data_IF_836965887835
#
_entry.id   IF_836965887835
#
_cell.length_a   1.000
_cell.length_b   1.000
_cell.length_c   1.000
_cell.angle_alpha   90.00
_cell.angle_beta   90.00
_cell.angle_gamma   90.00
#
_symmetry.space_group_name_H-M   'P 1'
#
loop_
_entity.id
_entity.type
_entity.pdbx_description
1 polymer ?
#
# COMPACT_ATOMS: atom_id res chain seq x y z
N UNK A 1 -33.28 0.53 10.38
CA UNK A 1 -33.13 -0.70 10.81
C UNK A 1 -33.16 -1.36 12.56
N UNK A 2 -33.78 -1.97 12.21
CA UNK A 2 -35.10 -2.08 13.30
C UNK A 2 -34.69 -2.71 14.54
N UNK A 3 -33.96 -3.98 14.76
CA UNK A 3 -34.02 -5.12 14.87
C UNK A 3 -32.98 -5.31 16.23
N UNK A 4 -32.25 -4.34 16.33
CA UNK A 4 -30.71 -4.41 17.72
C UNK A 4 -30.67 -3.50 18.10
N UNK A 5 -31.88 -2.66 18.90
CA UNK A 5 -31.91 -1.70 18.99
C UNK A 5 -33.04 -1.04 20.24
N UNK A 6 -33.97 -1.76 19.72
CA UNK A 6 -35.63 -1.80 20.64
C UNK A 6 -35.34 -2.05 22.21
N UNK A 7 -33.70 -2.93 22.44
CA UNK A 7 -33.84 -3.34 23.75
C UNK A 7 -33.73 -2.48 24.79
N UNK A 8 -33.84 -0.65 24.39
CA UNK A 8 -33.24 0.45 25.15
C UNK A 8 -35.08 1.06 25.22
N UNK A 9 -35.90 0.91 24.30
CA UNK A 9 -36.67 1.75 24.00
C UNK A 9 -36.65 2.85 23.37
N UNK A 10 -35.70 3.17 22.30
CA UNK A 10 -34.65 3.84 22.00
C UNK A 10 -35.27 3.46 20.31
N UNK A 11 -35.61 4.79 19.66
CA UNK A 11 -36.14 4.08 18.23
C UNK A 11 -34.93 5.45 16.89
N UNK A 12 -34.65 4.77 16.18
CA UNK A 12 -33.71 5.17 14.99
C UNK A 12 -32.96 5.89 15.43
N UNK A 13 -32.02 7.00 15.17
CA UNK A 13 -30.77 8.06 15.22
C UNK A 13 -30.88 8.26 16.94
N UNK A 14 -31.54 8.30 17.63
CA UNK A 14 -31.48 7.74 19.32
C UNK A 14 -30.62 7.02 19.76
N UNK A 15 -30.49 6.04 19.39
CA UNK A 15 -29.54 5.11 19.47
C UNK A 15 -27.89 5.24 18.67
N UNK A 16 -27.71 6.50 17.88
CA UNK A 16 -26.57 6.24 17.63
C UNK A 16 -25.36 7.31 18.88
N UNK A 17 -24.29 6.39 19.15
CA UNK A 17 -23.28 6.79 20.18
C UNK A 17 -22.64 8.70 19.56
N UNK A 18 -23.18 9.14 18.53
CA UNK A 18 -22.63 10.05 18.17
C UNK A 18 -23.66 11.80 18.24
N UNK A 19 -23.09 12.74 18.08
CA UNK A 19 -23.82 13.44 18.08
C UNK A 19 -24.14 13.84 16.51
N UNK A 20 -25.68 14.93 16.37
CA UNK A 20 -25.12 15.27 15.17
C UNK A 20 -24.91 16.02 14.26
N UNK A 21 -24.05 17.10 15.15
CA UNK A 21 -22.66 17.77 14.72
C UNK A 21 -21.51 16.86 14.37
N UNK A 22 -21.28 15.73 15.08
CA UNK A 22 -20.39 14.65 14.94
C UNK A 22 -20.56 13.94 13.49
N UNK A 23 -22.42 13.59 13.44
CA UNK A 23 -22.42 13.22 12.24
C UNK A 23 -22.47 14.17 11.18
N UNK A 24 -22.76 15.56 11.12
CA UNK A 24 -22.24 16.11 10.28
C UNK A 24 -20.93 16.87 9.84
N UNK A 25 -20.22 16.61 10.85
CA UNK A 25 -18.55 16.33 10.64
C UNK A 25 -18.23 15.48 9.59
N UNK A 26 -18.48 14.05 10.38
CA UNK A 26 -17.47 13.20 9.53
C UNK A 26 -17.97 13.22 7.66
N UNK A 27 -19.57 13.46 7.73
CA UNK A 27 -20.11 12.90 6.47
C UNK A 27 -19.27 13.66 5.46
N UNK A 28 -19.40 15.03 6.00
CA UNK A 28 -18.59 16.38 5.35
C UNK A 28 -17.70 16.27 4.77
N UNK A 29 -16.61 15.65 5.72
CA UNK A 29 -15.27 15.24 5.65
C UNK A 29 -14.99 13.99 4.61
N UNK A 30 -15.54 12.99 4.58
CA UNK A 30 -15.82 12.08 4.17
C UNK A 30 -16.28 12.31 2.24
N UNK A 31 -17.26 13.31 2.36
CA UNK A 31 -17.70 13.57 1.10
C UNK A 31 -16.56 14.54 0.28
N UNK A 32 -15.92 15.02 1.23
CA UNK A 32 -14.68 15.63 0.76
C UNK A 32 -14.00 15.03 0.01
N UNK A 33 -13.17 13.91 1.14
CA UNK A 33 -12.16 13.19 0.57
C UNK A 33 -13.10 12.02 -0.64
N UNK A 34 -13.99 11.87 -0.28
CA UNK A 34 -14.59 10.74 -1.64
C UNK A 34 -14.42 11.77 -2.87
N UNK A 35 -14.85 12.88 -3.17
CA UNK A 35 -14.92 14.03 -4.41
C UNK A 35 -14.33 13.61 -5.20
N UNK A 36 -14.34 14.08 -6.36
CA UNK A 36 -14.18 13.93 -7.94
C UNK A 36 -12.69 14.27 -7.58
N UNK A 37 -12.64 15.32 -7.47
CA UNK A 37 -10.83 16.16 -7.31
C UNK A 37 -10.08 16.04 -6.07
N UNK A 38 -10.23 14.90 -5.31
CA UNK A 38 -9.60 14.80 -3.97
C UNK A 38 -8.71 13.92 -4.47
N UNK A 39 -6.92 14.26 -4.24
CA UNK A 39 -5.95 14.36 -4.29
C UNK A 39 -5.79 12.72 -3.34
N UNK A 40 -6.53 13.25 -1.75
CA UNK A 40 -6.50 11.68 -0.99
C UNK A 40 -7.35 10.79 -1.15
N UNK A 41 -7.21 10.16 -2.47
CA UNK A 41 -8.02 9.29 -2.84
C UNK A 41 -7.64 7.80 -3.94
N UNK A 42 -7.64 6.95 -3.84
CA UNK A 42 -7.45 5.62 -5.00
C UNK A 42 -8.35 5.05 -5.17
N UNK A 43 -8.36 4.24 -5.99
CA UNK A 43 -9.16 3.08 -6.53
C UNK A 43 -8.14 1.59 -6.63
N UNK A 44 -8.76 0.65 -5.42
CA UNK A 44 -8.12 -0.45 -5.44
C UNK A 44 -9.47 -1.06 -5.95
N UNK A 45 -9.42 -1.92 -7.30
CA UNK A 45 -10.87 -2.43 -7.51
C UNK A 45 -12.23 -1.82 -7.44
N UNK A 46 -12.84 -2.44 -6.58
CA UNK A 46 -14.34 -1.88 -6.23
C UNK A 46 -14.25 -1.02 -4.94
N UNK A 47 -13.28 -0.92 -4.48
CA UNK A 47 -12.52 -0.03 -3.28
C UNK A 47 -12.55 1.10 -3.15
N UNK A 48 -13.04 1.81 -3.05
CA UNK A 48 -12.18 3.55 -2.80
C UNK A 48 -11.35 3.53 -1.59
N UNK A 49 -10.09 4.14 -1.63
CA UNK A 49 -9.28 4.23 -0.33
C UNK A 49 -8.96 5.64 -0.46
N UNK A 50 -9.34 6.32 0.76
CA UNK A 50 -9.24 7.39 1.14
C UNK A 50 -7.88 7.60 2.42
N UNK A 51 -7.16 8.73 2.51
CA UNK A 51 -6.49 8.73 3.70
C UNK A 51 -6.21 10.29 3.82
N UNK A 52 -5.79 10.10 5.13
CA UNK A 52 -5.44 11.73 5.31
C UNK A 52 -4.46 11.93 6.61
N UNK A 53 -3.50 12.47 6.81
CA UNK A 53 -2.50 12.87 8.34
C UNK A 53 -3.80 14.31 9.19
N UNK A 54 -3.29 14.27 10.12
CA UNK A 54 -3.61 15.51 11.31
C UNK A 54 -3.34 16.50 11.11
N UNK A 55 -2.08 16.90 10.17
CA UNK A 55 -1.44 17.96 9.37
C UNK A 55 -0.75 17.36 7.81
N UNK A 56 -0.67 18.64 7.18
CA UNK A 56 0.17 18.46 6.10
C UNK A 56 1.00 18.06 6.27
N UNK A 57 1.64 16.61 5.56
CA UNK A 57 2.58 15.60 5.08
C UNK A 57 3.73 15.63 3.92
N UNK A 58 4.68 15.22 3.66
CA UNK A 58 5.53 14.82 2.60
C UNK A 58 4.16 13.39 1.95
N UNK A 59 4.22 12.47 3.30
CA UNK A 59 3.80 11.41 2.45
C UNK A 59 2.77 11.34 2.24
N UNK A 60 1.63 12.02 2.79
CA UNK A 60 0.27 12.50 2.01
C UNK A 60 0.00 13.06 0.61
N UNK A 61 1.22 14.13 0.80
CA UNK A 61 0.97 14.47 -0.75
C UNK A 61 1.88 13.58 -1.71
N UNK A 62 2.58 12.44 -1.49
CA UNK A 62 3.06 11.53 -2.30
C UNK A 62 2.57 10.04 -2.40
N UNK A 63 1.61 9.72 -1.28
CA UNK A 63 0.93 8.35 -0.64
C UNK A 63 0.09 7.84 -2.32
N UNK A 64 -0.95 8.66 -2.86
CA UNK A 64 -1.55 8.20 -3.83
C UNK A 64 -0.57 7.51 -5.14
N UNK A 65 0.45 8.40 -5.17
CA UNK A 65 1.67 8.01 -6.78
C UNK A 65 1.92 6.69 -6.06
N UNK A 66 2.35 5.78 -4.82
CA UNK A 66 2.93 4.98 -4.68
C UNK A 66 2.13 4.02 -4.68
N UNK A 67 0.71 3.55 -4.98
CA UNK A 67 -0.62 2.73 -5.06
C UNK A 67 -1.00 3.03 -6.49
N UNK A 68 -0.93 4.35 -6.84
CA UNK A 68 -1.94 4.19 -8.70
C UNK A 68 -0.36 4.46 -10.00
N UNK A 69 -1.00 4.17 -10.68
CA UNK A 69 -0.27 4.53 -12.43
C UNK A 69 0.06 5.72 -12.71
N UNK A 70 1.32 6.24 -12.88
CA UNK A 70 1.50 7.28 -13.53
C UNK A 70 0.51 7.54 -15.23
N UNK A 71 0.21 8.80 -15.39
CA UNK A 71 -0.54 8.97 -16.38
C UNK A 71 0.53 8.39 -17.48
N UNK A 72 -0.47 7.85 -18.92
CA UNK A 72 0.46 7.03 -19.76
C UNK A 72 0.81 8.10 -20.36
N UNK A 73 0.33 9.05 -21.00
CA UNK A 73 1.21 10.56 -21.59
C UNK A 73 2.65 11.12 -20.59
N UNK A 74 2.92 10.82 -19.38
CA UNK A 74 3.54 10.82 -18.53
C UNK A 74 4.28 9.91 -17.23
N UNK A 75 4.69 8.82 -17.71
CA UNK A 75 5.03 7.83 -17.39
C UNK A 75 5.99 8.12 -16.27
N UNK A 76 7.08 9.07 -16.20
CA UNK A 76 7.41 9.48 -15.36
C UNK A 76 7.12 10.51 -14.12
N UNK A 77 6.09 10.92 -14.32
CA UNK A 77 5.37 12.13 -13.51
C UNK A 77 5.74 11.77 -11.69
N UNK A 78 5.91 12.36 -11.07
CA UNK A 78 5.60 11.99 -9.81
C UNK A 78 6.86 11.09 -9.29
N UNK A 79 7.65 10.55 -10.15
CA UNK A 79 8.91 9.65 -9.83
C UNK A 79 9.84 10.25 -9.34
N UNK A 80 9.86 11.71 -9.57
CA UNK A 80 11.16 12.74 -8.48
C UNK A 80 10.91 13.01 -7.19
N UNK A 81 9.34 12.63 -6.79
CA UNK A 81 8.69 13.10 -5.86
C UNK A 81 8.84 12.11 -4.96
N UNK A 82 8.77 10.83 -5.22
CA UNK A 82 8.70 9.26 -4.73
C UNK A 82 10.18 9.19 -4.54
N UNK A 83 10.94 9.39 -5.33
CA UNK A 83 12.43 9.28 -5.60
C UNK A 83 12.96 10.26 -3.98
N UNK A 84 12.71 11.65 -3.65
CA UNK A 84 12.90 12.38 -3.02
C UNK A 84 12.50 11.66 -1.71
N UNK A 85 11.15 11.21 -1.56
CA UNK A 85 10.27 10.49 -0.14
C UNK A 85 11.51 9.44 0.06
N UNK A 86 12.19 8.50 -1.07
CA UNK A 86 13.23 7.56 -0.55
C UNK A 86 14.18 7.84 -0.32
N UNK A 87 14.55 8.53 -0.61
CA UNK A 87 15.91 9.55 -0.24
C UNK A 87 16.40 9.90 0.85
N UNK A 88 15.12 10.82 1.39
CA UNK A 88 14.80 11.74 2.66
C UNK A 88 15.56 11.05 3.96
N UNK A 89 16.80 11.03 4.13
CA UNK A 89 16.84 10.30 5.56
C UNK A 89 16.20 10.00 6.53
N UNK A 90 15.63 8.90 6.92
CA UNK A 90 15.55 8.25 8.33
C UNK A 90 16.35 8.76 9.41
N UNK A 91 16.41 9.64 10.17
CA UNK A 91 17.62 10.45 10.60
C UNK A 91 17.57 9.14 12.15
N UNK A 92 16.54 8.97 12.61
CA UNK A 92 16.25 7.45 13.55
C UNK A 92 16.08 9.04 14.69
N UNK A 93 15.69 10.08 14.75
CA UNK A 93 15.16 10.86 15.28
C UNK A 93 13.86 11.19 15.00
N UNK A 94 13.01 10.54 15.06
CA UNK A 94 11.67 10.95 14.99
C UNK A 94 11.45 12.59 15.03
N UNK A 95 11.11 13.08 13.67
CA UNK A 95 10.42 15.03 13.78
C UNK A 95 9.37 15.09 14.48
N UNK A 96 8.82 15.75 14.43
CA UNK A 96 7.39 16.23 14.69
C UNK A 96 6.41 15.42 13.64
N UNK A 97 6.72 15.77 12.30
CA UNK A 97 6.27 15.10 11.16
C UNK A 97 6.10 13.71 11.42
N UNK A 98 7.24 12.89 11.95
CA UNK A 98 6.74 11.41 12.05
C UNK A 98 5.69 10.98 12.88
N UNK A 99 6.04 11.92 13.92
CA UNK A 99 4.37 11.67 15.11
C UNK A 99 3.10 11.75 14.52
N UNK A 100 3.01 12.69 13.30
CA UNK A 100 1.89 13.24 12.98
C UNK A 100 1.01 11.76 13.08
N UNK A 101 -0.49 11.79 13.74
CA UNK A 101 -1.20 10.84 12.92
C UNK A 101 -1.54 10.62 11.71
N UNK A 102 -1.59 9.67 11.25
CA UNK A 102 -1.81 8.73 9.57
C UNK A 102 -3.04 7.83 9.39
N UNK A 103 -3.91 8.33 8.40
CA UNK A 103 -4.98 7.30 8.53
C UNK A 103 -5.83 6.92 6.93
N UNK A 104 -5.69 5.84 6.92
CA UNK A 104 -6.33 5.22 5.61
C UNK A 104 -7.10 4.50 5.95
N UNK A 105 -8.56 4.57 4.98
CA UNK A 105 -9.64 4.29 5.08
C UNK A 105 -10.03 3.29 3.68
N UNK A 106 -10.79 2.15 3.79
CA UNK A 106 -11.00 1.77 2.18
C UNK A 106 -12.86 1.70 2.30
N UNK A 107 -13.19 1.78 1.85
CA UNK A 107 -14.45 2.02 1.46
C UNK A 107 -15.07 1.70 0.27
N UNK A 108 -16.27 0.30 0.01
CA UNK A 108 -17.09 -0.27 -0.97
C UNK A 108 -18.10 0.30 -1.27
N UNK A 109 -19.05 0.00 -2.05
CA UNK A 109 -20.33 0.20 -2.35
C UNK A 109 -21.00 -1.01 -2.05
N UNK A 110 -22.03 -1.21 -0.93
CA UNK A 110 -22.86 -2.05 -1.34
C UNK A 110 -24.35 -1.60 -1.04
N UNK A 111 -24.57 -2.13 -1.92
CA UNK A 111 -26.43 -1.58 -2.50
C UNK A 111 -26.37 -0.08 -2.11
N UNK A 112 -27.51 0.29 -0.63
CA UNK A 112 -28.01 1.53 -0.99
C UNK A 112 -26.64 2.02 0.72
N UNK A 113 -25.46 1.20 0.88
CA UNK A 113 -25.02 1.56 1.88
C UNK A 113 -23.40 1.22 1.50
N UNK A 114 -22.70 2.24 2.28
CA UNK A 114 -21.19 2.16 2.28
C UNK A 114 -20.50 0.92 3.26
N UNK A 115 -20.00 0.04 2.90
CA UNK A 115 -18.99 -0.54 3.45
C UNK A 115 -17.45 -0.31 4.20
N UNK A 116 -17.06 -0.40 5.07
CA UNK A 116 -16.15 -0.36 5.60
C UNK A 116 -14.71 -1.09 5.22
N UNK A 117 -14.18 -1.48 4.01
CA UNK A 117 -13.42 -2.66 3.63
C UNK A 117 -12.21 -2.91 5.43
N UNK A 118 -11.66 -1.74 5.41
CA UNK A 118 -10.71 -1.77 6.05
C UNK A 118 -10.14 -0.46 6.77
N UNK A 119 -9.79 -0.43 7.86
CA UNK A 119 -9.26 0.92 8.63
C UNK A 119 -7.81 0.59 9.29
N UNK A 120 -6.80 1.55 8.97
CA UNK A 120 -5.89 1.98 9.52
C UNK A 120 -5.12 2.98 9.79
N UNK A 121 -4.57 3.10 11.24
CA UNK A 121 -4.18 4.17 12.05
C UNK A 121 -3.02 3.84 12.66
N UNK A 122 -2.00 4.74 12.23
CA UNK A 122 -0.61 4.74 12.98
C UNK A 122 -0.14 6.45 12.62
N UNK A 123 1.05 6.02 12.50
CA UNK A 123 2.22 7.67 12.46
C UNK A 123 2.71 7.69 11.13
N UNK A 124 3.00 9.09 10.71
CA UNK A 124 3.64 9.09 9.43
C UNK A 124 5.04 8.72 9.07
N UNK A 125 5.55 8.28 10.41
CA UNK A 125 6.84 7.63 10.36
C UNK A 125 7.06 6.70 10.29
N UNK A 126 5.32 5.52 10.64
CA UNK A 126 5.56 4.31 10.60
C UNK A 126 5.60 3.94 8.95
N UNK A 127 4.26 4.59 8.71
CA UNK A 127 3.83 4.30 7.25
C UNK A 127 5.22 4.74 6.44
N UNK A 128 5.94 5.98 6.36
CA UNK A 128 7.13 6.11 5.67
C UNK A 128 8.14 4.91 5.69
N UNK A 129 8.25 4.48 7.05
CA UNK A 129 9.20 3.02 7.57
C UNK A 129 8.67 1.56 6.43
N UNK A 130 7.67 1.91 6.64
CA UNK A 130 7.23 0.38 5.90
C UNK A 130 7.23 0.54 4.36
N UNK A 131 6.67 1.67 4.21
CA UNK A 131 6.99 2.00 2.58
C UNK A 131 8.13 2.15 1.92
N UNK A 132 8.63 2.40 2.50
CA UNK A 132 10.40 2.41 2.27
C UNK A 132 11.07 1.25 2.35
N UNK A 133 10.84 0.44 3.02
CA UNK A 133 10.96 -0.97 3.09
C UNK A 133 10.33 -2.28 2.08
N UNK A 134 9.11 -1.51 1.71
CA UNK A 134 8.69 -2.14 0.49
C UNK A 134 9.53 -1.89 -0.95
N UNK A 135 9.90 -0.89 -0.87
CA UNK A 135 10.66 -0.34 -2.12
C UNK A 135 11.81 -1.14 -1.73
N UNK A 136 12.77 -0.98 -0.92
CA UNK A 136 13.98 -1.79 -0.58
C UNK A 136 13.53 -3.38 -0.72
N UNK A 137 12.42 -3.88 -0.27
CA UNK A 137 12.07 -5.63 -0.70
C UNK A 137 12.48 -5.62 -2.50
N UNK A 138 12.03 -4.62 -3.26
CA UNK A 138 11.48 -4.61 -4.09
C UNK A 138 12.79 -4.57 -5.02
N UNK A 139 13.77 -4.04 -4.37
CA UNK A 139 15.11 -3.12 -5.39
C UNK A 139 15.70 -4.42 -6.29
N UNK A 140 15.86 -4.60 -7.52
CA UNK A 140 17.17 -4.93 -7.80
C UNK A 140 18.12 -4.93 -9.19
N UNK A 141 18.76 -5.26 -9.08
CA UNK A 141 19.82 -4.68 -10.17
C UNK A 141 19.36 -4.40 -11.55
N UNK A 142 18.99 -3.13 -12.08
CA UNK A 142 18.43 -2.78 -13.04
C UNK A 142 19.59 -2.54 -14.50
N UNK A 143 19.13 -2.29 -15.58
CA UNK A 143 19.98 -1.91 -16.33
C UNK A 143 19.51 0.24 -16.67
N UNK A 144 20.23 0.76 -17.15
CA UNK A 144 20.05 2.76 -17.40
C UNK A 144 19.13 2.85 -17.65
N UNK A 145 17.85 2.32 -18.14
CA UNK A 145 16.67 2.63 -19.16
C UNK A 145 15.44 1.86 -18.34
N UNK A 146 15.91 1.62 -17.10
CA UNK A 146 14.24 0.68 -15.88
C UNK A 146 13.85 2.14 -15.42
N UNK A 147 13.43 1.47 -15.23
CA UNK A 147 12.31 2.71 -14.09
C UNK A 147 13.00 2.74 -12.33
N UNK A 148 12.88 3.87 -12.04
CA UNK A 148 13.28 3.92 -10.53
C UNK A 148 12.54 2.84 -9.51
N UNK A 149 11.33 2.96 -9.81
CA UNK A 149 10.70 2.22 -8.41
C UNK A 149 9.16 1.43 -9.22
N UNK A 150 8.63 0.36 -8.66
CA UNK A 150 7.49 -0.12 -9.54
C UNK A 150 6.31 0.17 -8.53
N UNK A 151 5.08 1.04 -8.75
CA UNK A 151 3.67 1.37 -7.94
C UNK A 151 3.16 -0.16 -7.79
N UNK A 152 2.42 -0.02 -6.66
CA UNK A 152 1.22 -1.03 -6.63
C UNK A 152 0.29 -1.94 -7.85
N UNK A 153 0.33 -0.45 -8.95
CA UNK A 153 -0.61 -0.89 -10.21
C UNK A 153 0.74 -1.84 -10.90
N UNK A 154 1.63 -1.22 -11.01
CA UNK A 154 2.58 -2.31 -11.97
C UNK A 154 3.04 -3.56 -11.49
N UNK A 155 2.97 -3.85 -10.45
CA UNK A 155 3.02 -4.90 -9.34
C UNK A 155 2.09 -6.05 -9.69
N UNK A 156 0.88 -5.44 -9.60
CA UNK A 156 -0.60 -6.09 -10.03
C UNK A 156 -0.98 -6.64 -11.76
N UNK A 157 -0.69 -5.65 -12.32
CA UNK A 157 -0.75 -5.53 -14.00
C UNK A 157 0.04 -6.63 -14.27
N UNK A 158 1.81 -6.70 -13.57
CA UNK A 158 2.44 -7.62 -14.63
C UNK A 158 2.16 -9.45 -13.89
N UNK A 159 1.08 -9.63 -12.47
CA UNK A 159 0.78 -10.76 -12.26
C UNK A 159 -0.76 -11.06 -12.87
N UNK A 160 -1.44 -10.29 -13.28
CA UNK A 160 -2.50 -10.58 -14.28
C UNK A 160 -2.39 -11.01 -15.53
N UNK A 161 -3.66 -11.57 -15.83
CA UNK A 161 -3.83 -12.29 -16.94
C UNK A 161 -3.74 -11.01 -18.26
N UNK A 162 -3.20 -10.89 -19.40
CA UNK A 162 -3.43 -10.68 -20.01
C UNK A 162 -2.89 -8.37 -19.78
N UNK A 163 -2.24 -8.38 -18.56
CA UNK A 163 -2.03 -7.36 -17.73
C UNK A 163 -3.20 -6.74 -17.50
N UNK A 164 -4.59 -6.97 -17.23
CA UNK A 164 -5.74 -6.34 -16.79
C UNK A 164 -5.85 -6.68 -15.35
N UNK A 165 -6.12 -5.50 -14.46
CA UNK A 165 -6.55 -5.73 -13.52
C UNK A 165 -7.46 -6.37 -12.83
N UNK A 166 -8.51 -6.74 -14.10
CA UNK A 166 -10.31 -7.30 -13.84
C UNK A 166 -10.08 -8.64 -13.59
N UNK A 167 -9.18 -9.44 -14.48
CA UNK A 167 -8.60 -10.63 -14.30
C UNK A 167 -7.52 -11.16 -12.90
N UNK A 168 -7.16 -9.86 -12.11
CA UNK A 168 -6.82 -10.81 -10.81
C UNK A 168 -7.67 -11.20 -10.01
N UNK A 169 -7.72 -11.92 -8.77
CA UNK A 169 -8.01 -12.53 -8.06
C UNK A 169 -8.46 -11.63 -7.13
N UNK A 170 -10.06 -11.90 -6.43
CA UNK A 170 -10.03 -10.61 -5.19
C UNK A 170 -9.66 -10.37 -4.34
N UNK A 171 -9.61 -9.74 -3.80
CA UNK A 171 -8.92 -9.06 -2.89
C UNK A 171 -7.50 -9.05 -2.65
N UNK A 172 -6.49 -9.74 -4.02
CA UNK A 172 -5.61 -9.70 -4.29
C UNK A 172 -4.34 -8.12 -4.19
N UNK A 173 -5.39 -6.98 -4.56
CA UNK A 173 -4.85 -5.80 -4.31
C UNK A 173 -5.05 -5.51 -3.12
N UNK A 174 -5.98 -5.47 -2.50
CA UNK A 174 -6.09 -4.83 -0.77
C UNK A 174 -5.32 -5.79 -0.09
N UNK A 175 -5.18 -6.94 0.18
CA UNK A 175 -3.87 -7.72 0.74
C UNK A 175 -2.72 -7.53 0.88
N UNK A 176 -2.64 -7.13 -0.72
CA UNK A 176 -0.89 -6.40 -0.75
C UNK A 176 -0.58 -5.29 -0.12
N UNK A 177 -1.67 -4.04 -0.54
CA UNK A 177 -1.80 -2.84 0.04
C UNK A 177 -1.34 -3.00 1.69
N UNK A 178 -2.63 -3.96 2.11
CA UNK A 178 -2.17 -4.28 3.78
C UNK A 178 -0.56 -4.84 4.36
N UNK A 179 -0.59 -5.40 3.36
CA UNK A 179 1.14 -6.29 3.31
C UNK A 179 1.96 -4.86 3.19
N UNK A 180 2.08 -3.97 2.82
CA UNK A 180 2.46 -3.14 2.26
C UNK A 180 2.42 -1.93 3.92
N UNK A 181 0.96 -1.59 4.02
CA UNK A 181 1.55 -0.79 5.44
C UNK A 181 1.45 -1.31 6.51
N UNK A 182 1.40 -2.50 6.72
CA UNK A 182 1.37 -3.04 8.00
C UNK A 182 2.74 -3.53 7.92
N UNK A 183 3.48 -3.63 7.25
CA UNK A 183 5.20 -4.53 7.04
C UNK A 183 4.90 -6.04 7.07
N UNK A 184 3.61 -6.63 6.69
CA UNK A 184 3.56 -7.71 7.03
C UNK A 184 3.98 -8.79 5.55
N UNK A 185 4.58 -10.18 5.51
CA UNK A 185 4.58 -11.18 4.19
C UNK A 185 3.45 -10.45 3.45
N UNK A 186 4.20 -10.51 2.46
CA UNK A 186 3.29 -10.71 0.79
C UNK A 186 2.45 -11.89 1.02
N UNK A 187 1.02 -11.53 0.07
CA UNK A 187 -0.10 -12.66 0.15
C UNK A 187 0.29 -13.67 -0.40
N UNK A 188 0.39 -15.32 0.23
CA UNK A 188 0.63 -16.22 -1.49
C UNK A 188 0.07 -15.95 -2.60
N UNK A 189 -0.91 -15.78 -2.41
CA UNK A 189 -1.73 -15.92 -3.70
C UNK A 189 -0.77 -14.17 -5.19
N UNK A 190 -0.29 -13.55 -4.41
CA UNK A 190 1.04 -12.77 -5.17
C UNK A 190 1.83 -13.67 -5.83
N UNK A 191 2.39 -14.82 -5.07
CA UNK A 191 3.83 -15.42 -5.62
C UNK A 191 3.30 -16.23 -6.59
N UNK A 192 1.79 -17.27 -6.28
CA UNK A 192 1.02 -17.97 -7.26
C UNK A 192 0.88 -17.48 -8.31
N UNK A 193 0.13 -16.35 -8.48
CA UNK A 193 0.31 -15.77 -9.50
C UNK A 193 1.10 -15.25 -10.44
N UNK A 194 2.33 -14.51 -9.76
CA UNK A 194 3.75 -14.43 -10.44
C UNK A 194 3.96 -15.56 -11.42
N UNK A 195 4.26 -17.08 -10.38
CA UNK A 195 4.45 -18.31 -10.94
C UNK A 195 3.86 -18.79 -12.13
N UNK A 196 2.47 -18.63 -12.13
CA UNK A 196 1.52 -19.01 -13.23
C UNK A 196 1.68 -18.26 -14.27
N UNK A 197 1.87 -16.67 -13.97
CA UNK A 197 2.26 -16.29 -15.41
C UNK A 197 3.87 -15.95 -16.10
N UNK A 198 4.59 -16.53 -15.07
CA UNK A 198 6.02 -16.77 -15.38
C UNK A 198 5.77 -18.11 -16.46
N UNK A 199 5.19 -19.17 -15.76
CA UNK A 199 4.93 -20.39 -16.74
C UNK A 199 4.36 -20.30 -18.02
N UNK A 200 3.36 -19.36 -18.06
CA UNK A 200 2.29 -19.32 -19.21
C UNK A 200 2.70 -18.19 -19.95
N UNK A 201 3.60 -17.53 -20.11
CA UNK A 201 4.32 -16.35 -20.73
C UNK A 201 5.60 -16.80 -21.21
N UNK A 202 5.84 -17.82 -20.38
CA UNK A 202 7.92 -18.60 -20.67
C UNK A 202 9.12 -17.24 -20.41
N UNK A 203 8.04 -16.42 -19.76
CA UNK A 203 9.44 -15.04 -19.45
C UNK A 203 9.56 -14.14 -17.89
N UNK A 204 10.37 -13.84 -17.64
CA UNK A 204 10.29 -13.44 -16.46
C UNK A 204 10.84 -11.97 -16.32
N UNK A 205 9.69 -11.20 -16.36
CA UNK A 205 10.14 -9.40 -16.26
C UNK A 205 10.95 -9.26 -15.13
N UNK A 206 11.71 -8.47 -15.49
CA UNK A 206 12.28 -7.85 -14.09
C UNK A 206 11.30 -7.23 -12.84
N UNK A 207 10.28 -6.61 -13.14
CA UNK A 207 8.90 -6.78 -12.40
C UNK A 207 8.63 -8.05 -11.50
N UNK A 208 8.61 -8.93 -12.38
CA UNK A 208 8.14 -10.47 -11.55
C UNK A 208 9.20 -10.92 -10.68
N UNK A 209 10.43 -10.91 -11.10
CA UNK A 209 11.74 -11.22 -10.48
C UNK A 209 11.84 -10.26 -9.26
N UNK A 210 11.69 -9.16 -9.36
CA UNK A 210 11.37 -8.10 -8.31
C UNK A 210 10.74 -8.70 -7.01
N UNK A 211 9.16 -9.31 -8.08
CA UNK A 211 8.04 -9.73 -6.67
C UNK A 211 8.61 -11.20 -5.66
N UNK A 212 9.15 -11.83 -6.81
CA UNK A 212 9.31 -12.77 -5.97
C UNK A 212 11.02 -12.83 -4.81
N UNK A 213 11.61 -12.05 -5.43
CA UNK A 213 13.02 -11.76 -4.45
C UNK A 213 12.12 -10.75 -3.01
N UNK A 214 10.84 -9.88 -3.43
CA UNK A 214 10.59 -9.39 -2.29
C UNK A 214 9.70 -10.00 -1.37
N UNK A 215 8.93 -11.18 -1.75
CA UNK A 215 8.44 -12.11 -1.44
C UNK A 215 8.84 -12.87 -0.12
N UNK A 216 9.82 -13.18 -0.91
CA UNK A 216 10.89 -14.08 0.19
C UNK A 216 11.69 -13.07 0.62
N UNK A 217 12.13 -12.24 1.11
CA UNK A 217 12.59 -11.02 1.80
C UNK A 217 11.97 -11.05 2.82
N UNK A 218 10.54 -10.58 2.42
CA UNK A 218 9.56 -10.54 3.24
C UNK A 218 9.03 -11.65 4.54
N UNK A 219 9.17 -12.63 3.44
CA UNK A 219 8.40 -13.94 4.38
C UNK A 219 9.83 -14.61 5.22
N UNK A 220 10.92 -14.39 5.05
CA UNK A 220 12.29 -14.66 6.04
C UNK A 220 12.83 -14.33 7.56
N UNK A 221 11.93 -12.07 6.83
CA UNK A 221 12.05 -11.51 7.34
C UNK A 221 11.31 -11.19 8.89
N UNK A 222 10.44 -12.29 8.56
CA UNK A 222 9.31 -12.57 9.54
C UNK A 222 9.24 -14.02 10.22
N UNK A 223 9.96 -14.76 9.89
CA UNK A 223 10.46 -15.76 10.59
C UNK A 223 11.18 -16.24 11.32
N UNK A 224 11.03 -16.58 12.64
CA UNK A 224 12.05 -16.58 13.71
C UNK A 224 13.15 -17.47 13.52
N UNK A 225 13.46 -18.19 12.19
CA UNK A 225 14.50 -19.07 11.81
C UNK A 225 14.44 -19.29 10.21
N UNK A 226 15.27 -18.32 9.43
CA UNK A 226 15.27 -18.70 8.09
C UNK A 226 16.07 -19.74 7.67
N UNK A 227 15.83 -20.54 6.33
CA UNK A 227 17.05 -21.20 6.33
C UNK A 227 18.28 -20.87 5.91
N UNK A 228 19.29 -21.97 6.39
CA UNK A 228 20.62 -21.63 6.34
C UNK A 228 21.30 -20.77 4.97
N UNK A 229 20.50 -21.08 3.46
CA UNK A 229 21.49 -21.14 2.11
C UNK A 229 20.35 -19.55 2.37
N UNK A 230 19.22 -19.18 2.83
CA UNK A 230 18.62 -17.24 2.89
C UNK A 230 19.46 -16.61 4.24
N UNK A 231 19.34 -17.21 4.89
CA UNK A 231 21.05 -16.81 5.59
C UNK A 231 22.20 -16.27 5.07
N UNK A 232 22.56 -17.09 4.46
CA UNK A 232 23.61 -16.79 3.78
C UNK A 232 23.65 -15.57 2.55
N UNK A 233 22.43 -15.54 2.18
CA UNK A 233 22.03 -15.09 0.58
C UNK A 233 21.57 -13.45 1.37
N UNK A 234 21.29 -13.16 2.13
CA UNK A 234 20.97 -11.88 2.76
C UNK A 234 21.96 -11.09 3.84
N UNK A 235 23.10 -12.19 4.00
CA UNK A 235 24.45 -12.18 4.70
C UNK A 235 25.56 -11.43 3.42
N UNK A 236 25.15 -12.49 2.31
CA UNK A 236 25.96 -11.70 1.25
C UNK A 236 25.63 -10.54 0.68
N UNK A 237 24.33 -9.89 0.59
CA UNK A 237 23.73 -9.13 0.15
C UNK A 237 24.32 -7.74 0.94
N UNK A 238 24.23 -8.11 2.79
CA UNK A 238 24.44 -7.03 3.47
C UNK A 238 25.63 -6.85 3.49
N UNK A 239 27.06 -7.64 3.18
CA UNK A 239 28.41 -7.52 3.02
C UNK A 239 28.84 -6.72 2.07
N UNK A 240 27.78 -7.29 0.14
CA UNK A 240 27.94 -6.37 -0.55
C UNK A 240 27.49 -5.09 -0.37
N UNK A 241 26.92 -3.92 0.43
CA UNK A 241 26.62 -3.21 0.66
C UNK A 241 27.25 -2.47 1.47
N UNK A 242 27.58 -3.21 2.50
CA UNK A 242 29.11 -2.59 3.48
C UNK A 242 30.24 -1.86 2.47
N UNK A 243 30.43 -3.04 1.35
CA UNK A 243 31.51 -2.77 0.05
C UNK A 243 31.52 -1.63 -0.76
N UNK A 244 30.05 -1.32 -0.79
CA UNK A 244 29.83 -0.12 -1.98
C UNK A 244 29.91 1.45 -1.39
N UNK A 245 29.54 0.92 0.16
CA UNK A 245 29.43 2.03 1.33
C UNK A 245 30.69 2.41 1.86
N UNK A 246 32.05 1.93 1.37
CA UNK A 246 33.69 2.17 1.97
C UNK A 246 33.99 2.81 0.65
#
# INVERSE_FOLDING_TARGET
>A
KKSGYDSYYKEQGMNAPISKEAEAAYTTALNSLLGKDSSNKYRLHDTSVVFWSQKPTKLEQCFCFIFTSPPKDDPDKNTEVIRDFLKSPFSGVLNDEDKTPFYVLGLSPNAARISVRFWRQGTVGEFASHIRQHFKDLEIIKSKNQRAYFSLFNLLTQVASLNKMENLPPCLASDLSQSIWDNQPYPTTLQMQCLIRIKADRNITSIRAAILKAYLNRKFRNHNNPPKEIQMALDLENKNQAYLCG
#
